data_IF_163553711797
#
_entry.id   IF_163553711797
#
_cell.length_a   1.000
_cell.length_b   1.000
_cell.length_c   1.000
_cell.angle_alpha   90.00
_cell.angle_beta   90.00
_cell.angle_gamma   90.00
#
_symmetry.space_group_name_H-M   'P 1'
#
loop_
_entity.id
_entity.type
_entity.pdbx_description
1 polymer ?
#
# COMPACT_ATOMS: atom_id res chain seq x y z
N UNK A 1 -8.12 32.90 14.62
CA UNK A 1 -9.42 31.64 14.88
C UNK A 1 -8.41 30.57 15.61
N UNK A 2 -7.73 30.34 16.47
CA UNK A 2 -7.04 28.99 16.88
C UNK A 2 -8.20 27.90 17.30
N UNK A 3 -8.13 27.06 16.10
CA UNK A 3 -8.25 25.21 15.93
C UNK A 3 -8.04 24.72 17.49
N UNK A 4 -8.89 25.25 18.54
CA UNK A 4 -8.89 24.03 19.38
C UNK A 4 -8.67 22.57 19.32
N UNK A 5 -7.56 22.12 19.31
CA UNK A 5 -6.86 20.92 18.56
C UNK A 5 -7.52 19.78 19.64
N UNK A 6 -8.71 18.93 18.76
CA UNK A 6 -9.61 17.37 19.67
C UNK A 6 -7.97 16.43 19.76
N UNK A 7 -7.40 17.11 21.13
CA UNK A 7 -6.18 16.17 21.50
C UNK A 7 -6.69 15.16 22.34
N UNK A 8 -8.34 15.18 22.90
CA UNK A 8 -8.29 14.44 24.15
C UNK A 8 -9.15 12.69 24.10
N UNK A 9 -9.93 12.95 22.54
CA UNK A 9 -10.27 11.33 22.39
C UNK A 9 -9.29 10.71 22.08
N UNK A 10 -9.68 9.21 22.37
CA UNK A 10 -8.98 7.88 21.79
C UNK A 10 -9.78 7.20 20.37
N UNK A 11 -8.75 7.49 19.50
CA UNK A 11 -9.56 6.95 18.22
C UNK A 11 -10.07 5.78 17.96
N UNK A 12 -10.05 4.65 18.80
CA UNK A 12 -9.83 3.02 19.20
C UNK A 12 -11.53 3.35 19.51
N UNK A 13 -11.66 3.53 21.11
CA UNK A 13 -12.94 3.67 21.48
C UNK A 13 -13.21 4.73 21.96
N UNK A 14 -13.11 6.12 21.43
CA UNK A 14 -14.09 7.04 21.12
C UNK A 14 -13.86 8.00 22.86
N UNK A 15 -13.74 7.24 23.90
CA UNK A 15 -13.78 7.72 24.89
C UNK A 15 -11.91 8.75 24.72
N UNK A 16 -12.59 9.59 26.02
CA UNK A 16 -12.04 10.75 26.47
C UNK A 16 -10.64 9.98 27.56
N UNK A 17 -9.27 10.84 26.86
CA UNK A 17 -8.43 10.73 27.79
C UNK A 17 -8.37 11.33 29.17
N UNK A 18 -8.48 10.39 30.32
CA UNK A 18 -8.53 10.63 31.66
C UNK A 18 -6.84 11.16 32.08
N UNK A 19 -6.63 11.80 32.99
CA UNK A 19 -5.36 12.02 33.41
C UNK A 19 -4.20 11.13 34.22
N UNK A 20 -5.04 10.23 34.19
CA UNK A 20 -4.69 9.15 35.45
C UNK A 20 -4.41 7.54 34.36
N UNK A 21 -5.14 7.73 33.17
CA UNK A 21 -5.35 6.51 32.05
C UNK A 21 -3.95 6.46 31.69
N UNK A 22 -3.00 5.26 31.14
CA UNK A 22 -2.28 5.03 30.89
C UNK A 22 -2.14 5.37 28.94
N UNK A 23 -1.70 6.44 28.31
CA UNK A 23 -1.50 6.50 26.87
C UNK A 23 -0.54 5.63 26.33
N UNK A 24 -0.40 5.96 24.74
CA UNK A 24 0.59 5.11 24.23
C UNK A 24 0.57 6.31 22.38
N UNK A 25 1.72 6.61 22.30
CA UNK A 25 1.88 7.40 21.15
C UNK A 25 2.55 6.73 20.00
N UNK A 26 2.12 6.56 18.72
CA UNK A 26 2.40 5.69 17.95
C UNK A 26 3.66 6.49 17.00
N UNK A 27 4.78 6.31 17.35
CA UNK A 27 5.95 6.95 17.00
C UNK A 27 5.70 7.26 15.39
N UNK A 28 5.41 6.65 14.40
CA UNK A 28 5.28 6.84 13.18
C UNK A 28 4.97 8.02 12.33
N UNK A 29 2.96 7.93 13.18
CA UNK A 29 2.08 8.82 12.81
C UNK A 29 1.66 10.12 14.10
N UNK A 30 1.99 9.47 15.55
CA UNK A 30 2.16 10.39 16.45
C UNK A 30 1.00 10.03 17.10
N UNK A 31 -0.05 9.37 16.69
CA UNK A 31 -1.72 9.42 17.24
C UNK A 31 -1.45 8.77 18.43
N UNK A 32 -2.38 9.19 19.58
CA UNK A 32 -2.34 9.14 20.73
C UNK A 32 -3.40 7.88 21.06
N UNK A 33 -3.44 6.37 21.71
CA UNK A 33 -4.30 5.92 22.04
C UNK A 33 -4.12 5.39 23.31
N UNK A 34 -5.24 4.75 24.11
CA UNK A 34 -5.19 4.13 25.58
C UNK A 34 -4.23 3.17 24.99
N UNK A 35 -3.30 2.44 26.29
CA UNK A 35 -2.21 1.87 26.11
C UNK A 35 -3.37 0.35 26.35
N UNK A 36 -4.42 0.09 27.06
CA UNK A 36 -5.74 -0.86 26.48
C UNK A 36 -5.72 -1.19 25.23
N UNK A 37 -6.03 0.16 24.80
CA UNK A 37 -6.69 0.24 23.14
C UNK A 37 -5.58 -0.40 22.26
N UNK A 38 -4.74 -0.01 22.62
CA UNK A 38 -3.09 -0.33 21.76
C UNK A 38 -2.40 -1.71 21.44
N UNK A 39 -2.78 -2.73 22.57
CA UNK A 39 -2.88 -4.28 23.22
C UNK A 39 -3.77 -5.22 22.20
N UNK A 40 -5.64 -4.58 22.48
CA UNK A 40 -6.25 -4.67 21.82
C UNK A 40 -6.25 -5.14 19.91
N UNK A 41 -5.51 -3.78 19.77
CA UNK A 41 -4.93 -3.71 18.15
C UNK A 41 -3.88 -4.42 17.68
N UNK A 42 -3.46 -5.68 18.70
CA UNK A 42 -2.23 -6.10 18.33
C UNK A 42 -0.37 -5.09 18.20
N UNK A 43 -0.59 -4.14 18.99
CA UNK A 43 0.28 -3.48 19.13
C UNK A 43 0.30 -2.48 18.05
N UNK A 44 -0.76 -2.38 17.32
CA UNK A 44 -0.89 -1.25 15.97
C UNK A 44 -1.82 -0.18 16.40
N UNK A 45 -1.31 1.18 15.66
CA UNK A 45 -2.33 2.08 14.87
C UNK A 45 -3.40 1.83 14.46
N UNK A 46 -4.44 1.96 15.33
CA UNK A 46 -5.84 1.84 15.06
C UNK A 46 -6.36 2.53 13.66
N UNK A 47 -5.45 3.95 13.54
CA UNK A 47 -5.70 4.95 12.69
C UNK A 47 -5.27 4.48 11.36
N UNK A 48 -4.29 4.32 11.52
CA UNK A 48 -3.22 3.82 10.09
C UNK A 48 -2.85 2.65 10.16
N UNK A 49 -3.03 1.40 11.03
CA UNK A 49 -2.26 0.27 10.84
C UNK A 49 -0.72 0.76 11.01
N UNK A 50 -0.55 1.38 11.51
CA UNK A 50 1.42 1.36 12.04
C UNK A 50 1.39 0.16 12.89
N UNK A 51 2.25 -0.67 12.43
CA UNK A 51 2.81 -1.62 13.52
C UNK A 51 4.38 -1.35 13.97
N UNK A 52 4.45 -1.77 14.79
CA UNK A 52 6.25 -2.28 15.57
C UNK A 52 5.92 -2.29 16.83
N UNK A 53 6.72 -2.83 17.75
CA UNK A 53 7.35 -2.85 18.96
C UNK A 53 7.74 -1.45 19.78
N UNK A 54 7.71 -0.47 18.75
CA UNK A 54 8.73 1.02 19.19
C UNK A 54 7.63 1.91 19.78
N UNK A 55 6.62 1.66 19.93
CA UNK A 55 5.18 2.16 21.31
C UNK A 55 6.31 2.93 22.59
N UNK A 56 6.23 4.00 22.39
CA UNK A 56 6.93 5.32 23.54
C UNK A 56 5.55 5.05 24.31
N UNK A 57 5.39 4.42 25.39
CA UNK A 57 4.50 4.13 26.83
C UNK A 57 5.25 5.72 27.72
N UNK A 58 4.30 6.62 27.20
CA UNK A 58 4.44 7.58 28.58
C UNK A 58 3.41 6.75 30.25
N UNK A 59 4.35 5.64 30.71
CA UNK A 59 4.40 5.56 31.73
C UNK A 59 4.51 6.79 32.41
N UNK A 60 3.32 7.65 32.91
CA UNK A 60 3.95 8.64 33.72
C UNK A 60 4.07 8.37 35.26
N UNK A 61 5.51 8.11 35.17
CA UNK A 61 6.06 7.57 36.82
C UNK A 61 5.84 8.66 37.53
N UNK A 62 4.92 8.60 38.66
CA UNK A 62 4.77 9.73 39.76
C UNK A 62 6.45 9.90 40.34
N UNK A 63 6.29 11.20 40.26
CA UNK A 63 7.59 11.77 40.64
C UNK A 63 7.89 11.62 41.91
N UNK A 64 8.89 10.51 42.11
CA UNK A 64 9.62 9.84 43.71
C UNK A 64 10.16 11.18 44.26
N UNK A 65 9.63 11.97 45.26
CA UNK A 65 10.15 12.71 45.73
C UNK A 65 11.44 12.47 46.71
N UNK A 66 12.52 11.67 45.98
CA UNK A 66 13.51 11.53 47.04
C UNK A 66 14.69 11.63 46.55
N UNK A 67 15.38 12.89 46.83
CA UNK A 67 17.10 12.79 46.79
C UNK A 67 17.94 13.03 45.65
N UNK A 68 18.29 14.49 45.73
CA UNK A 68 19.70 14.83 44.95
C UNK A 68 20.65 14.37 44.85
N UNK A 69 21.20 14.14 43.58
CA UNK A 69 22.50 14.24 42.97
C UNK A 69 22.36 14.35 41.52
N UNK A 70 23.11 15.51 41.30
CA UNK A 70 22.81 16.32 40.33
C UNK A 70 23.96 15.75 39.28
N UNK A 71 23.67 14.87 38.19
CA UNK A 71 24.55 14.59 37.06
C UNK A 71 23.69 14.73 35.68
N UNK A 72 24.30 16.36 35.41
CA UNK A 72 23.50 16.94 33.93
C UNK A 72 24.02 16.08 33.08
N UNK A 73 22.90 15.13 32.91
CA UNK A 73 22.60 14.24 31.66
C UNK A 73 21.99 15.26 30.38
N UNK A 74 23.18 16.04 29.30
CA UNK A 74 22.22 16.50 28.55
C UNK A 74 20.93 15.66 27.70
N UNK A 75 20.04 16.31 27.91
CA UNK A 75 18.68 15.34 27.29
C UNK A 75 18.52 15.75 25.95
N UNK A 76 18.61 14.69 25.16
CA UNK A 76 19.27 14.77 23.71
C UNK A 76 17.75 15.57 23.36
N UNK A 77 18.16 16.77 23.10
CA UNK A 77 16.90 17.94 21.94
C UNK A 77 15.82 17.02 21.15
N UNK A 78 14.32 16.65 21.68
CA UNK A 78 13.49 16.52 21.46
C UNK A 78 13.56 17.14 19.32
N UNK A 79 13.33 15.86 18.69
CA UNK A 79 12.98 15.50 16.97
C UNK A 79 12.41 16.91 17.06
N UNK A 80 12.57 17.88 15.51
CA UNK A 80 12.18 18.68 15.54
C UNK A 80 10.79 18.79 14.96
N UNK A 81 9.70 19.22 15.26
CA UNK A 81 8.37 19.24 15.10
C UNK A 81 8.83 19.34 13.03
N UNK A 82 8.24 18.37 12.31
CA UNK A 82 7.90 18.72 10.60
C UNK A 82 7.66 20.39 10.46
N UNK A 83 8.68 20.68 9.44
CA UNK A 83 8.55 21.91 8.90
C UNK A 83 7.36 22.01 8.37
N UNK A 84 6.98 22.94 8.58
CA UNK A 84 5.17 23.29 7.64
C UNK A 84 5.60 23.11 6.07
N UNK A 85 4.86 22.19 5.30
CA UNK A 85 4.62 22.79 3.91
C UNK A 85 5.39 24.08 3.81
N UNK A 86 6.57 24.46 2.77
CA UNK A 86 6.91 26.14 3.02
C UNK A 86 5.87 26.72 2.14
N UNK A 87 5.66 28.16 2.99
CA UNK A 87 4.30 28.70 2.29
C UNK A 87 4.78 28.73 0.82
N UNK A 88 5.49 28.81 0.17
CA UNK A 88 5.51 29.00 -1.43
C UNK A 88 4.86 28.16 -1.83
N UNK A 89 4.24 26.90 -1.55
CA UNK A 89 3.52 26.00 -2.17
C UNK A 89 2.20 26.37 -2.46
N UNK A 90 1.76 26.50 -1.18
CA UNK A 90 0.05 27.56 -1.11
C UNK A 90 -0.21 28.75 -1.91
N UNK A 91 0.79 29.51 -2.30
CA UNK A 91 1.19 30.85 -3.04
C UNK A 91 0.62 30.34 -4.44
N UNK A 92 1.49 29.41 -4.97
CA UNK A 92 1.31 28.36 -6.28
C UNK A 92 0.17 28.02 -6.83
N UNK A 93 -0.73 27.29 -6.00
CA UNK A 93 -2.04 27.10 -5.83
C UNK A 93 -3.19 28.13 -5.90
N UNK A 94 -3.02 28.93 -5.15
CA UNK A 94 -4.08 30.28 -5.35
C UNK A 94 -3.79 31.13 -6.25
N UNK A 95 -2.46 31.44 -6.58
CA UNK A 95 -2.42 31.69 -7.76
C UNK A 95 -2.97 31.19 -9.42
N UNK A 96 -2.83 29.62 -9.11
CA UNK A 96 -3.52 29.09 -10.44
C UNK A 96 -4.90 28.86 -10.39
N UNK A 97 -5.40 28.96 -8.94
CA UNK A 97 -7.28 28.82 -8.59
C UNK A 97 -7.49 30.11 -9.17
N UNK A 98 -7.03 31.65 -9.22
CA UNK A 98 -7.07 32.39 -9.26
C UNK A 98 -6.68 33.28 -10.76
N UNK A 99 -6.16 32.52 -11.31
CA UNK A 99 -5.19 32.78 -13.09
C UNK A 99 -6.62 32.03 -13.89
N UNK A 100 -7.15 30.94 -13.72
CA UNK A 100 -8.37 30.43 -14.50
C UNK A 100 -9.18 31.28 -15.04
N UNK A 101 -10.23 31.17 -13.98
CA UNK A 101 -10.89 32.23 -14.26
C UNK A 101 -11.27 33.83 -15.02
N UNK A 102 -9.63 34.30 -14.20
CA UNK A 102 -9.44 35.46 -15.47
C UNK A 102 -9.36 35.51 -17.03
N UNK A 103 -8.03 34.30 -17.14
CA UNK A 103 -8.09 34.05 -18.31
C UNK A 103 -9.41 33.80 -19.41
N UNK A 104 -10.47 33.06 -18.62
CA UNK A 104 -11.58 32.67 -19.16
C UNK A 104 -12.55 33.82 -19.71
N UNK A 105 -12.21 34.49 -18.65
CA UNK A 105 -13.39 36.10 -18.42
C UNK A 105 -12.38 36.88 -20.04
N UNK A 106 -11.12 36.77 -20.16
CA UNK A 106 -10.17 37.98 -21.20
C UNK A 106 -10.43 37.03 -22.68
N UNK A 107 -10.59 35.92 -22.38
CA UNK A 107 -10.81 35.12 -23.86
C UNK A 107 -12.04 35.13 -24.32
N UNK A 108 -12.93 34.93 -23.47
CA UNK A 108 -14.93 35.52 -23.52
C UNK A 108 -14.96 36.78 -23.90
N UNK A 109 -14.14 38.44 -23.16
CA UNK A 109 -14.21 39.44 -23.61
C UNK A 109 -13.32 39.82 -25.10
N UNK A 110 -12.47 38.82 -25.82
CA UNK A 110 -12.00 38.95 -27.08
C UNK A 110 -12.97 38.34 -28.14
N UNK A 111 -13.52 37.42 -27.83
CA UNK A 111 -14.54 36.67 -28.16
C UNK A 111 -15.74 37.01 -29.08
N UNK A 112 -16.16 38.29 -29.01
CA UNK A 112 -17.20 38.98 -29.18
C UNK A 112 -18.08 38.72 -30.69
N UNK A 113 -16.97 38.62 -31.62
CA UNK A 113 -17.50 38.63 -33.42
C UNK A 113 -16.86 38.24 -33.99
N UNK A 114 -16.01 37.15 -33.81
CA UNK A 114 -15.62 35.82 -34.79
C UNK A 114 -15.83 34.39 -34.44
N UNK A 115 -16.73 33.70 -35.27
CA UNK A 115 -16.72 32.30 -34.94
C UNK A 115 -15.44 31.59 -34.92
N UNK A 116 -14.69 31.65 -35.13
CA UNK A 116 -13.26 31.24 -35.35
C UNK A 116 -12.39 31.28 -33.56
N UNK A 117 -12.71 32.37 -33.08
CA UNK A 117 -12.23 32.79 -31.60
C UNK A 117 -12.93 31.92 -30.72
N UNK A 118 -14.31 31.46 -30.97
CA UNK A 118 -15.00 30.77 -30.01
C UNK A 118 -14.01 29.04 -29.84
N UNK A 119 -14.12 28.64 -31.07
CA UNK A 119 -13.09 27.63 -31.87
C UNK A 119 -12.24 27.60 -30.98
N UNK A 120 -11.02 28.05 -31.16
CA UNK A 120 -9.78 28.58 -30.45
C UNK A 120 -9.53 28.63 -29.00
N UNK A 121 -10.83 29.27 -28.32
CA UNK A 121 -11.29 29.90 -26.97
C UNK A 121 -11.29 28.15 -26.30
N UNK A 122 -12.35 27.39 -26.95
CA UNK A 122 -12.67 26.42 -26.54
C UNK A 122 -11.12 24.98 -26.91
N UNK A 123 -10.39 25.10 -27.96
CA UNK A 123 -8.91 24.28 -27.45
C UNK A 123 -8.39 24.67 -26.66
N UNK A 124 -7.77 26.11 -26.51
CA UNK A 124 -6.84 26.49 -25.19
C UNK A 124 -7.36 25.84 -24.17
N UNK A 125 -8.67 26.22 -23.66
CA UNK A 125 -8.68 25.77 -21.91
C UNK A 125 -9.38 24.43 -21.95
N UNK A 126 -9.48 23.56 -22.97
CA UNK A 126 -8.95 22.40 -23.10
C UNK A 126 -7.75 21.77 -22.71
N UNK A 127 -6.99 22.54 -23.53
CA UNK A 127 -5.04 22.36 -23.14
C UNK A 127 -5.06 22.46 -22.02
N UNK A 128 -5.36 23.32 -21.22
CA UNK A 128 -5.43 24.39 -20.17
C UNK A 128 -5.61 23.22 -18.86
N UNK A 129 -6.93 22.90 -19.12
CA UNK A 129 -7.26 21.75 -17.50
C UNK A 129 -6.40 20.31 -17.96
N UNK A 130 -6.27 19.90 -19.41
CA UNK A 130 -5.55 18.61 -19.00
C UNK A 130 -3.88 18.88 -18.67
N UNK A 131 -3.10 19.87 -18.70
CA UNK A 131 -1.90 20.18 -18.04
C UNK A 131 -2.05 20.44 -16.75
N UNK A 132 -3.53 21.18 -16.17
CA UNK A 132 -3.67 21.01 -15.03
C UNK A 132 -3.61 19.94 -14.71
N UNK A 133 -4.50 19.08 -15.03
CA UNK A 133 -4.60 17.90 -14.31
C UNK A 133 -3.53 16.75 -14.25
N UNK A 134 -2.79 17.26 -15.49
CA UNK A 134 -1.06 16.35 -15.67
C UNK A 134 0.13 17.11 -14.05
N UNK A 135 -0.23 18.29 -14.03
CA UNK A 135 0.80 18.63 -13.07
C UNK A 135 0.00 18.45 -11.81
N UNK A 136 -1.19 18.41 -11.85
CA UNK A 136 -1.63 17.69 -10.28
C UNK A 136 -1.66 16.24 -9.95
N UNK A 137 -1.55 15.28 -11.55
CA UNK A 137 -1.51 13.54 -10.65
C UNK A 137 -0.13 13.62 -11.55
N UNK A 138 0.76 14.34 -11.69
CA UNK A 138 2.56 14.26 -11.06
C UNK A 138 2.58 14.24 -9.78
N UNK A 139 2.56 12.98 -9.20
CA UNK A 139 3.07 12.52 -8.08
C UNK A 139 4.04 13.42 -7.50
N UNK A 140 4.06 14.22 -6.56
CA UNK A 140 5.22 14.58 -6.25
C UNK A 140 5.47 13.14 -4.83
N UNK A 141 6.68 12.88 -6.01
CA UNK A 141 7.46 11.64 -5.11
C UNK A 141 7.80 12.50 -3.81
N UNK A 142 7.26 11.48 -2.55
CA UNK A 142 7.75 11.89 -1.42
C UNK A 142 9.39 11.93 -1.03
N UNK A 143 9.95 13.36 -0.74
CA UNK A 143 10.97 13.67 -0.39
C UNK A 143 12.06 12.40 0.03
N UNK A 144 12.55 11.76 -1.05
CA UNK A 144 13.77 10.67 -0.09
C UNK A 144 14.55 11.25 0.74
N UNK A 145 14.60 11.40 1.92
CA UNK A 145 15.23 11.90 3.12
C UNK A 145 16.67 10.74 2.66
N UNK A 146 17.50 11.63 2.65
CA UNK A 146 19.06 11.01 2.44
C UNK A 146 19.41 10.77 3.59
N UNK A 147 19.37 9.98 4.05
CA UNK A 147 20.16 9.53 5.93
C UNK A 147 19.76 8.30 6.12
N UNK A 148 18.38 7.72 5.80
CA UNK A 148 17.69 6.13 6.30
C UNK A 148 18.49 4.97 5.55
N UNK A 149 19.97 4.60 5.95
CA UNK A 149 20.11 3.12 5.79
C UNK A 149 19.11 2.05 6.75
N UNK A 150 18.70 1.25 5.73
CA UNK A 150 18.04 0.27 5.83
C UNK A 150 18.98 -0.12 7.08
N UNK A 151 18.01 -0.62 8.35
CA UNK A 151 18.56 -1.35 9.35
C UNK A 151 18.49 -3.00 8.96
N UNK A 152 18.71 -3.00 7.99
CA UNK A 152 18.92 -4.59 7.68
C UNK A 152 20.89 -4.48 6.94
N UNK A 153 20.84 -3.04 6.98
CA UNK A 153 22.79 -2.94 6.55
C UNK A 153 23.63 -3.16 7.88
N UNK A 154 22.88 -2.60 9.43
CA UNK A 154 23.35 -2.87 10.40
C UNK A 154 23.27 -4.16 11.10
N UNK A 155 23.01 -5.00 10.91
CA UNK A 155 22.86 -5.97 11.43
C UNK A 155 23.78 -7.60 10.93
N UNK A 156 24.65 -7.16 9.63
CA UNK A 156 25.55 -8.22 9.43
C UNK A 156 27.08 -7.54 9.79
N UNK A 157 27.51 -6.56 10.36
CA UNK A 157 28.91 -6.00 9.81
C UNK A 157 29.78 -6.98 11.75
N UNK A 158 28.88 -7.49 12.50
CA UNK A 158 29.71 -8.32 13.53
C UNK A 158 29.35 -9.22 13.58
N UNK A 159 29.12 -10.41 12.96
CA UNK A 159 29.20 -11.80 12.77
C UNK A 159 30.95 -11.87 12.69
N UNK A 160 31.93 -11.90 13.20
CA UNK A 160 33.21 -12.35 13.39
C UNK A 160 32.97 -14.05 13.88
N UNK A 161 33.68 -14.85 12.84
CA UNK A 161 33.23 -15.87 13.25
C UNK A 161 34.06 -16.83 14.08
N UNK A 162 33.81 -17.39 14.99
CA UNK A 162 34.72 -18.14 15.88
C UNK A 162 35.27 -19.22 15.23
N UNK A 163 36.43 -19.36 15.87
CA UNK A 163 37.78 -19.63 15.32
C UNK A 163 37.27 -21.60 14.86
N UNK A 164 37.12 -22.04 13.62
CA UNK A 164 37.00 -23.28 13.54
C UNK A 164 38.46 -24.53 13.93
N UNK A 165 38.19 -24.98 15.24
CA UNK A 165 39.78 -26.16 15.03
C UNK A 165 40.23 -26.49 14.07
N UNK A 166 41.32 -26.76 13.66
CA UNK A 166 42.39 -27.22 12.41
C UNK A 166 42.15 -28.28 12.58
N UNK A 167 41.29 -29.20 11.78
CA UNK A 167 41.36 -30.69 12.13
C UNK A 167 41.70 -31.13 10.44
N UNK A 168 43.14 -31.35 10.40
CA UNK A 168 43.26 -32.67 9.49
C UNK A 168 43.20 -33.18 8.23
N UNK A 169 44.16 -32.98 7.59
CA UNK A 169 44.20 -33.88 6.38
C UNK A 169 43.61 -35.11 5.98
N UNK A 170 43.01 -34.35 4.76
CA UNK A 170 42.66 -35.64 3.41
C UNK A 170 43.39 -35.20 2.39
N UNK A 171 44.46 -36.09 1.95
CA UNK A 171 45.23 -36.25 0.41
C UNK A 171 44.47 -36.00 -0.74
N UNK A 172 44.90 -35.37 -1.69
CA UNK A 172 44.96 -35.79 -3.06
C UNK A 172 43.59 -36.50 -3.64
N UNK A 173 42.47 -36.44 -4.20
CA UNK A 173 42.81 -36.80 -5.73
C UNK A 173 41.87 -35.76 -6.76
N UNK A 174 43.06 -35.19 -7.46
CA UNK A 174 42.77 -34.74 -8.82
C UNK A 174 42.04 -36.16 -9.47
N UNK A 175 40.82 -35.50 -10.04
CA UNK A 175 40.29 -35.98 -11.68
C UNK A 175 39.27 -34.79 -12.15
N UNK A 176 40.32 -34.32 -13.48
CA UNK A 176 39.72 -33.60 -14.31
C UNK A 176 38.51 -34.48 -15.08
N UNK A 177 37.28 -34.18 -15.29
CA UNK A 177 36.10 -34.17 -16.04
C UNK A 177 35.06 -33.17 -16.27
N UNK A 178 35.19 -32.65 -17.38
CA UNK A 178 34.27 -32.33 -18.32
C UNK A 178 33.64 -32.57 -18.72
N UNK A 179 31.97 -32.99 -17.94
CA UNK A 179 30.52 -33.47 -18.76
C UNK A 179 29.26 -33.00 -18.48
N UNK A 180 28.85 -32.58 -19.43
CA UNK A 180 27.73 -31.25 -19.77
C UNK A 180 26.56 -31.73 -18.78
N UNK A 181 25.82 -30.67 -18.08
CA UNK A 181 24.96 -31.05 -17.41
C UNK A 181 23.81 -31.74 -18.31
N UNK A 182 23.34 -32.71 -17.85
CA UNK A 182 21.88 -33.73 -17.79
C UNK A 182 21.09 -32.93 -17.02
N UNK A 183 20.47 -32.21 -17.43
CA UNK A 183 18.93 -32.19 -16.51
C UNK A 183 18.23 -33.33 -15.94
N UNK A 184 18.26 -33.21 -14.87
CA UNK A 184 17.96 -35.04 -14.18
C UNK A 184 16.84 -34.91 -14.90
N UNK A 185 16.52 -36.27 -15.61
CA UNK A 185 15.31 -37.06 -16.23
C UNK A 185 13.83 -36.90 -15.49
N UNK A 186 14.30 -36.94 -14.06
CA UNK A 186 13.43 -36.62 -12.89
C UNK A 186 12.28 -35.39 -13.15
N UNK A 187 12.85 -34.47 -13.48
CA UNK A 187 12.37 -33.28 -13.81
C UNK A 187 11.62 -33.00 -15.10
N UNK A 188 12.06 -33.79 -16.34
CA UNK A 188 11.24 -33.84 -17.37
C UNK A 188 10.14 -34.61 -17.27
N UNK A 189 9.93 -35.73 -16.10
CA UNK A 189 8.69 -36.56 -16.11
C UNK A 189 8.04 -35.54 -15.18
N UNK A 190 7.88 -34.58 -14.58
CA UNK A 190 7.28 -33.79 -13.78
C UNK A 190 6.43 -33.06 -14.60
N UNK A 191 7.08 -32.47 -15.55
CA UNK A 191 6.35 -31.61 -16.64
C UNK A 191 5.65 -32.01 -17.73
N UNK A 192 6.37 -32.99 -18.03
CA UNK A 192 5.26 -34.33 -18.67
C UNK A 192 4.11 -34.85 -18.02
N UNK A 193 3.22 -34.64 -16.30
CA UNK A 193 3.06 -35.48 -15.72
C UNK A 193 1.44 -34.39 -15.81
N UNK A 194 2.13 -32.52 -15.66
CA UNK A 194 0.88 -31.52 -15.03
C UNK A 194 0.00 -31.97 -16.54
N UNK A 195 1.00 -32.43 -17.90
CA UNK A 195 0.20 -32.23 -19.23
C UNK A 195 -0.64 -33.43 -19.64
N UNK A 196 -0.27 -33.99 -19.04
CA UNK A 196 -0.55 -35.60 -19.11
C UNK A 196 -2.52 -35.35 -18.25
N UNK A 197 -2.56 -34.80 -16.97
CA UNK A 197 -3.65 -34.71 -16.60
C UNK A 197 -4.30 -33.80 -17.21
N UNK A 198 -4.29 -32.82 -18.27
CA UNK A 198 -4.97 -31.52 -18.77
C UNK A 198 -5.82 -32.40 -19.66
N UNK A 199 -5.25 -33.56 -20.22
CA UNK A 199 -5.97 -34.62 -21.27
C UNK A 199 -6.90 -35.18 -21.02
N UNK A 200 -7.00 -35.84 -19.69
CA UNK A 200 -8.42 -36.55 -18.97
C UNK A 200 -9.29 -35.53 -18.43
N UNK A 201 -9.46 -34.89 -18.30
CA UNK A 201 -10.78 -33.41 -17.97
C UNK A 201 -11.19 -33.37 -19.14
N UNK A 202 -13.10 -33.75 -18.96
CA UNK A 202 -14.19 -33.37 -19.82
C UNK A 202 -13.92 -32.39 -20.09
N UNK A 203 -14.33 -31.86 -20.89
CA UNK A 203 -14.74 -30.64 -21.77
C UNK A 203 -15.62 -29.39 -21.02
N UNK A 204 -15.88 -29.82 -19.97
CA UNK A 204 -16.96 -29.04 -18.74
C UNK A 204 -15.70 -28.49 -17.68
N UNK A 205 -15.00 -29.86 -17.56
CA UNK A 205 -13.87 -29.01 -16.39
C UNK A 205 -13.01 -28.59 -17.28
N UNK A 206 -12.48 -28.53 -18.15
CA UNK A 206 -11.52 -27.80 -18.95
C UNK A 206 -11.93 -25.94 -18.57
N UNK A 207 -13.40 -25.44 -19.13
CA UNK A 207 -14.20 -24.69 -19.14
C UNK A 207 -14.06 -24.28 -17.97
N UNK A 208 -14.09 -25.14 -16.57
CA UNK A 208 -13.94 -24.53 -15.51
C UNK A 208 -12.82 -24.47 -15.18
N UNK A 209 -11.66 -24.70 -15.66
CA UNK A 209 -10.09 -24.28 -15.37
C UNK A 209 -9.62 -22.88 -15.87
N UNK A 210 -10.33 -23.03 -17.54
CA UNK A 210 -10.11 -21.35 -17.67
C UNK A 210 -10.71 -20.20 -17.28
N UNK A 211 -11.71 -20.79 -17.04
CA UNK A 211 -13.12 -19.78 -16.16
C UNK A 211 -12.24 -19.37 -15.24
N UNK A 212 -11.98 -19.89 -14.33
CA UNK A 212 -10.91 -19.67 -12.83
C UNK A 212 -10.12 -18.81 -13.21
N UNK A 213 -8.76 -19.39 -14.19
CA UNK A 213 -7.44 -18.39 -14.55
C UNK A 213 -8.02 -17.32 -15.18
N UNK A 214 -8.76 -17.24 -16.09
CA UNK A 214 -9.40 -15.69 -16.12
C UNK A 214 -9.86 -14.53 -15.49
N UNK A 215 -10.34 -15.54 -14.39
CA UNK A 215 -10.83 -14.30 -13.02
C UNK A 215 -9.47 -14.26 -11.85
N UNK A 216 -8.92 -15.02 -12.23
CA UNK A 216 -7.62 -14.78 -11.21
C UNK A 216 -6.69 -13.86 -12.18
N UNK A 217 -6.23 -13.58 -13.37
CA UNK A 217 -5.57 -12.62 -14.42
C UNK A 217 -6.52 -11.18 -14.26
N UNK A 218 -7.71 -11.67 -14.40
CA UNK A 218 -8.40 -10.42 -14.02
C UNK A 218 -8.41 -9.72 -12.73
N UNK A 219 -8.00 -10.32 -12.00
CA UNK A 219 -8.12 -9.98 -10.31
C UNK A 219 -6.61 -8.97 -10.28
N UNK A 220 -5.08 -9.74 -10.60
CA UNK A 220 -3.99 -10.05 -10.37
C UNK A 220 -3.92 -8.09 -11.72
N UNK A 221 -4.26 -8.28 -12.89
CA UNK A 221 -3.96 -7.38 -13.36
C UNK A 221 -5.26 -6.24 -13.32
N UNK A 222 -6.20 -6.37 -13.03
CA UNK A 222 -7.16 -5.17 -12.47
C UNK A 222 -6.51 -4.62 -11.67
N UNK A 223 -7.19 -3.29 -11.79
CA UNK A 223 -7.19 -1.56 -11.42
C UNK A 223 -7.86 -1.36 -9.87
N UNK A 224 -8.15 -1.26 -8.87
CA UNK A 224 -8.71 -0.49 -8.34
C UNK A 224 -10.22 -0.15 -8.98
N UNK A 225 -10.63 0.53 -9.61
CA UNK A 225 -11.87 0.82 -10.41
C UNK A 225 -11.82 -0.31 -11.56
N UNK A 226 -11.73 -1.19 -12.20
CA UNK A 226 -12.51 -1.96 -12.97
C UNK A 226 -12.86 -2.92 -11.32
N UNK A 227 -11.85 -3.33 -10.46
CA UNK A 227 -12.71 -4.55 -9.66
C UNK A 227 -14.13 -3.64 -8.81
N UNK A 228 -14.07 -2.66 -8.19
CA UNK A 228 -15.43 -1.74 -8.24
C UNK A 228 -16.43 -1.96 -9.44
N UNK A 229 -15.99 -1.72 -10.31
CA UNK A 229 -17.16 -1.74 -11.32
C UNK A 229 -17.67 -3.16 -11.35
N UNK A 230 -16.92 -4.36 -11.72
CA UNK A 230 -17.48 -5.30 -11.63
C UNK A 230 -18.12 -5.63 -10.16
N UNK A 231 -17.56 -5.70 -9.05
CA UNK A 231 -18.37 -6.48 -7.81
C UNK A 231 -19.65 -5.52 -8.09
N UNK A 232 -19.73 -4.16 -8.31
CA UNK A 232 -20.86 -2.97 -8.19
C UNK A 232 -21.98 -3.63 -8.91
N UNK A 233 -21.90 -4.07 -10.44
CA UNK A 233 -22.63 -4.51 -11.67
C UNK A 233 -23.36 -6.09 -10.44
N UNK A 234 -22.57 -6.66 -9.52
CA UNK A 234 -22.98 -8.13 -9.28
C UNK A 234 -23.63 -7.91 -7.61
N UNK A 235 -23.48 -6.56 -7.20
CA UNK A 235 -23.71 -6.58 -5.58
C UNK A 235 -24.83 -5.23 -6.14
N UNK A 236 -25.90 -4.44 -6.06
CA UNK A 236 -26.61 -3.77 -6.65
C UNK A 236 -26.81 -3.25 -5.23
N UNK A 237 -27.21 -4.10 -4.36
CA UNK A 237 -27.83 -3.53 -2.95
C UNK A 237 -26.24 -3.22 -1.92
N UNK A 238 -25.08 -3.33 -2.21
CA UNK A 238 -24.20 -3.22 -1.81
C UNK A 238 -23.74 -1.66 -1.22
N UNK A 239 -23.84 -1.13 -0.32
CA UNK A 239 -23.33 0.55 0.19
C UNK A 239 -21.93 0.53 -0.99
N UNK A 240 -21.54 1.73 -1.74
CA UNK A 240 -20.38 2.07 -2.21
C UNK A 240 -18.75 2.19 -1.06
N UNK A 241 -19.46 2.08 0.53
CA UNK A 241 -18.58 2.05 1.13
C UNK A 241 -17.95 0.52 1.75
N UNK A 242 -19.16 -0.24 1.31
CA UNK A 242 -18.79 -1.38 1.52
C UNK A 242 -17.83 -2.13 0.09
N UNK A 243 -18.10 -1.46 -1.22
CA UNK A 243 -17.27 -2.34 -2.11
C UNK A 243 -16.43 -1.80 -2.11
N UNK A 244 -15.79 -0.40 -1.59
CA UNK A 244 -14.75 -0.18 -1.51
C UNK A 244 -13.76 -0.32 -0.51
N UNK A 245 -14.33 -0.90 0.44
CA UNK A 245 -13.67 -1.95 1.53
C UNK A 245 -13.50 -3.27 0.92
N UNK A 246 -13.86 -4.17 0.00
CA UNK A 246 -13.69 -5.22 -0.53
C UNK A 246 -12.80 -4.82 -1.79
N UNK A 247 -12.75 -4.20 -2.25
CA UNK A 247 -11.82 -3.85 -3.03
C UNK A 247 -10.46 -3.23 -2.37
N UNK A 248 -10.13 -2.97 -1.37
CA UNK A 248 -9.17 -2.59 -0.76
C UNK A 248 -8.77 -3.64 -0.25
N UNK A 249 -9.38 -4.52 0.57
CA UNK A 249 -8.77 -5.81 0.96
C UNK A 249 -8.34 -6.90 -0.07
N UNK A 250 -8.95 -6.88 -1.24
CA UNK A 250 -8.25 -7.64 -2.26
C UNK A 250 -6.81 -6.96 -2.52
N UNK A 251 -6.57 -6.02 -2.66
CA UNK A 251 -6.15 -4.93 -2.93
C UNK A 251 -4.42 -5.17 -1.95
N UNK A 252 -4.49 -5.08 -0.81
CA UNK A 252 -3.98 -5.59 0.17
C UNK A 252 -3.60 -6.70 0.46
N UNK A 253 -4.40 -7.82 0.23
CA UNK A 253 -3.98 -9.37 0.07
C UNK A 253 -3.30 -9.57 -1.19
N UNK A 254 -3.47 -9.19 -2.01
CA UNK A 254 -2.39 -9.56 -3.34
C UNK A 254 -1.33 -8.40 -3.38
N UNK A 255 -0.97 -7.40 -2.58
CA UNK A 255 0.38 -7.03 -2.13
C UNK A 255 1.14 -7.72 -1.11
N UNK A 256 0.18 -8.09 -0.28
CA UNK A 256 0.78 -9.02 0.72
C UNK A 256 2.04 -10.28 0.73
N UNK A 257 1.00 -10.84 -0.51
CA UNK A 257 1.70 -12.04 -1.13
C UNK A 257 2.98 -11.86 -1.81
N UNK A 258 4.12 -12.93 -1.44
CA UNK A 258 5.22 -13.21 -2.00
C UNK A 258 5.57 -12.67 -3.69
N UNK A 259 4.50 -12.52 -4.24
CA UNK A 259 4.72 -12.86 -6.04
C UNK A 259 3.59 -11.61 -5.91
N UNK A 260 3.22 -11.08 -5.20
CA UNK A 260 2.43 -10.26 -5.52
C UNK A 260 1.07 -10.40 -6.28
N UNK A 261 0.65 -11.77 -6.44
CA UNK A 261 -0.57 -12.72 -7.36
C UNK A 261 -1.07 -13.31 -6.53
N UNK A 262 -2.53 -13.35 -6.87
CA UNK A 262 -3.22 -15.20 -6.60
C UNK A 262 -2.65 -15.82 -7.56
N UNK A 263 -2.66 -17.10 -6.97
CA UNK A 263 -2.38 -18.26 -7.36
C UNK A 263 -3.69 -19.02 -7.69
N UNK A 264 -4.62 -19.19 -7.04
CA UNK A 264 -6.21 -19.86 -6.38
C UNK A 264 -7.18 -18.86 -6.35
N UNK A 265 -8.41 -19.34 -6.51
CA UNK A 265 -9.57 -18.90 -6.21
C UNK A 265 -9.71 -19.04 -4.81
N UNK A 266 -9.08 -20.13 -3.89
CA UNK A 266 -9.66 -19.99 -3.27
C UNK A 266 -9.24 -19.09 -1.81
N UNK A 267 -7.94 -18.32 -2.36
CA UNK A 267 -6.79 -17.49 -1.81
C UNK A 267 -7.68 -16.05 -1.74
N UNK A 268 -8.44 -16.13 -2.39
CA UNK A 268 -9.71 -14.83 -2.90
C UNK A 268 -10.93 -15.31 -1.93
N UNK A 269 -11.54 -16.58 -1.57
CA UNK A 269 -12.20 -17.08 -1.08
C UNK A 269 -12.06 -16.89 0.89
N UNK A 270 -10.80 -16.79 0.67
CA UNK A 270 -10.11 -16.34 2.30
C UNK A 270 -10.23 -15.06 3.16
N UNK A 271 -10.62 -14.22 2.25
CA UNK A 271 -10.38 -12.13 2.13
C UNK A 271 -11.50 -12.09 3.17
N UNK A 272 -11.32 -12.20 4.40
CA UNK A 272 -12.41 -11.37 5.07
C UNK A 272 -13.17 -10.64 4.43
N UNK A 273 -14.39 -10.91 4.63
CA UNK A 273 -15.61 -9.15 4.20
C UNK A 273 -15.83 -9.55 2.60
N UNK A 274 -14.80 -10.75 1.56
CA UNK A 274 -15.45 -10.57 0.10
C UNK A 274 -16.13 -12.16 0.21
N UNK A 275 -17.99 -11.50 0.33
CA UNK A 275 -18.80 -12.48 -0.10
C UNK A 275 -18.69 -13.60 -1.76
N UNK A 276 -18.73 -14.45 -1.77
CA UNK A 276 -18.95 -14.92 -2.99
C UNK A 276 -19.33 -14.79 -3.93
N UNK A 277 -20.23 -14.02 -4.05
CA UNK A 277 -21.60 -13.22 -4.94
C UNK A 277 -20.55 -12.13 -5.39
N UNK A 278 -19.61 -11.69 -4.75
CA UNK A 278 -18.76 -11.21 -5.18
C UNK A 278 -17.31 -11.33 -6.19
N UNK A 279 -17.30 -12.46 -5.74
CA UNK A 279 -16.28 -13.43 -6.20
C UNK A 279 -16.89 -13.73 -8.56
N UNK A 280 -18.22 -14.16 -7.89
CA UNK A 280 -18.73 -14.62 -8.95
C UNK A 280 -18.65 -13.30 -10.06
N UNK A 281 -19.45 -12.05 -9.71
CA UNK A 281 -19.12 -10.87 -10.18
C UNK A 281 -17.38 -10.41 -10.49
N UNK A 282 -16.25 -10.50 -10.11
CA UNK A 282 -15.26 -10.62 -11.21
C UNK A 282 -14.95 -11.62 -11.90
N UNK A 283 -15.49 -12.83 -11.91
CA UNK A 283 -15.93 -13.93 -12.68
C UNK A 283 -16.06 -13.51 -14.12
N UNK A 284 -17.01 -13.13 -13.72
CA UNK A 284 -18.78 -12.46 -15.18
C UNK A 284 -17.67 -11.23 -15.83
N UNK A 285 -16.88 -10.48 -15.05
CA UNK A 285 -16.33 -9.20 -15.56
C UNK A 285 -14.81 -10.27 -16.49
N UNK A 286 -14.51 -10.65 -15.71
CA UNK A 286 -13.11 -11.41 -17.02
C UNK A 286 -13.49 -12.11 -17.78
N UNK A 287 -15.07 -12.78 -18.03
CA UNK A 287 -15.07 -13.25 -19.30
C UNK A 287 -15.71 -12.58 -19.91
N UNK A 288 -16.52 -11.72 -19.57
CA UNK A 288 -16.61 -10.54 -20.48
C UNK A 288 -15.50 -9.74 -21.54
N UNK A 289 -14.62 -9.34 -20.44
CA UNK A 289 -13.01 -8.97 -21.04
C UNK A 289 -12.59 -10.24 -22.23
N UNK A 290 -12.55 -10.93 -21.94
CA UNK A 290 -12.12 -12.37 -23.06
C UNK A 290 -12.88 -12.53 -24.29
N UNK A 291 -14.29 -12.07 -24.19
CA UNK A 291 -15.32 -11.97 -25.07
C UNK A 291 -14.82 -11.05 -25.80
N UNK A 292 -14.30 -9.64 -25.02
CA UNK A 292 -14.22 -8.43 -25.98
C UNK A 292 -12.79 -8.37 -26.58
N UNK A 293 -12.01 -9.62 -26.45
CA UNK A 293 -11.08 -9.99 -27.31
C UNK A 293 -10.58 -10.49 -28.95
N UNK A 294 -11.73 -11.86 -28.41
CA UNK A 294 -12.14 -12.87 -28.88
C UNK A 294 -12.44 -11.88 -30.68
#
# INVERSE_FOLDING_TARGET
MSTERSESICPFCRAEFLPQEATVSCRRCGTVQHRECWEHADERCSVFGCGGTEARSRAMERPSTRGATARSQEIPSPPRPFAPLSERTRDVGLLLIAAIPLMSLAIAAVASDSETYQLIGIVLFALCALLGVRVLTRRVDPPVTPGWRRPADLLLSDYAPADEPDDADTDDHQERGAAGGSVPALARLAVGRERALEYELSPQQRRGVDDERATLDFVNEGTGHELREAILEHLPMATQQAVIRMVLQILNRRNALENGRFTTLDELRQIPGVPRVAIEGLRRAALRRLSLIA
#
